data_IF_705276204308
#
_entry.id   IF_705276204308
#
_cell.length_a   1.000
_cell.length_b   1.000
_cell.length_c   1.000
_cell.angle_alpha   90.00
_cell.angle_beta   90.00
_cell.angle_gamma   90.00
#
_symmetry.space_group_name_H-M   'P 1'
#
loop_
_entity.id
_entity.type
_entity.pdbx_description
1 polymer ?
#
# COMPACT_ATOMS: atom_id res chain seq x y z
N UNK A 1 -6.47 -10.65 20.25
CA UNK A 1 -5.05 -10.94 19.21
C UNK A 1 -4.42 -9.50 19.01
N UNK A 2 -3.12 -9.26 18.85
CA UNK A 2 -2.49 -8.47 18.47
C UNK A 2 -3.00 -8.63 17.09
N UNK A 3 -2.85 -7.17 16.09
CA UNK A 3 -3.02 -6.94 14.76
C UNK A 3 -1.39 -6.15 14.00
N UNK A 4 -0.76 -7.32 13.57
CA UNK A 4 0.54 -6.64 13.27
C UNK A 4 0.56 -6.45 11.78
N UNK A 5 2.00 -5.47 11.06
CA UNK A 5 1.50 -5.23 10.11
C UNK A 5 3.43 -4.31 9.83
N UNK A 6 3.20 -4.05 8.76
CA UNK A 6 4.54 -2.83 8.24
C UNK A 6 4.31 -1.68 7.65
N UNK A 7 5.34 -0.61 8.56
CA UNK A 7 5.35 0.86 7.99
C UNK A 7 6.57 0.33 6.87
N UNK A 8 6.64 0.71 5.99
CA UNK A 8 7.53 0.74 4.62
C UNK A 8 7.86 2.22 3.55
N UNK A 9 9.17 2.84 3.75
CA UNK A 9 9.54 4.19 2.96
C UNK A 9 10.68 3.85 1.60
N UNK A 10 9.98 3.63 0.61
CA UNK A 10 10.43 3.40 -0.38
C UNK A 10 10.58 4.52 -1.42
N UNK A 11 12.64 4.55 -1.96
CA UNK A 11 13.50 5.53 -2.26
C UNK A 11 13.78 4.95 -3.40
N UNK A 12 13.63 5.17 -4.65
CA UNK A 12 14.41 4.30 -5.79
C UNK A 12 13.99 3.17 -5.51
N UNK A 13 14.74 1.76 -5.63
CA UNK A 13 14.36 0.57 -5.44
C UNK A 13 14.85 0.03 -4.03
N UNK A 14 15.26 1.08 -2.90
CA UNK A 14 15.27 0.43 -2.23
C UNK A 14 14.07 0.73 -0.87
N UNK A 15 13.62 -0.09 -0.16
CA UNK A 15 12.97 0.15 0.86
C UNK A 15 13.49 -0.36 2.49
N UNK A 16 12.86 0.70 3.35
CA UNK A 16 13.25 0.62 4.49
C UNK A 16 11.69 0.09 5.48
N UNK A 17 11.68 -1.04 5.93
CA UNK A 17 10.47 -1.75 6.57
C UNK A 17 10.17 -1.66 8.09
N UNK A 18 9.45 -0.79 8.90
CA UNK A 18 9.42 -0.51 10.53
C UNK A 18 8.01 -1.68 10.55
N UNK A 19 8.56 -2.84 11.87
CA UNK A 19 7.44 -3.53 12.20
C UNK A 19 6.35 -2.77 12.90
N UNK A 20 5.00 -2.52 12.96
CA UNK A 20 4.63 -2.53 13.88
C UNK A 20 3.66 -3.81 14.42
N UNK A 21 3.92 -4.09 16.11
CA UNK A 21 3.78 -5.14 16.55
C UNK A 21 2.13 -5.29 17.04
N UNK A 22 1.89 -4.40 16.93
CA UNK A 22 -0.01 -4.75 17.80
C UNK A 22 -0.89 -3.00 16.79
N UNK A 23 -1.83 -3.48 16.90
CA UNK A 23 -2.99 -2.31 15.91
C UNK A 23 -2.41 -1.79 15.08
N UNK A 24 -1.82 -2.66 14.28
CA UNK A 24 -1.78 -2.40 12.79
C UNK A 24 -3.08 -2.23 11.86
N UNK A 25 -4.42 -1.70 12.39
CA UNK A 25 -5.37 -1.87 11.76
C UNK A 25 -5.77 -0.03 11.39
N UNK A 26 -6.24 0.12 9.86
CA UNK A 26 -6.34 1.76 9.69
C UNK A 26 -6.80 2.55 10.53
N UNK A 27 -7.67 2.11 11.64
CA UNK A 27 -8.43 3.33 12.48
C UNK A 27 -7.05 3.45 13.57
N UNK A 28 -6.05 2.83 13.79
CA UNK A 28 -4.88 3.23 14.54
C UNK A 28 -3.62 3.46 13.72
N UNK A 29 -3.28 2.57 13.04
CA UNK A 29 -1.74 2.76 12.25
C UNK A 29 -2.26 4.36 11.28
N UNK A 30 -3.42 4.04 10.26
CA UNK A 30 -3.53 5.28 9.53
C UNK A 30 -3.39 6.52 10.37
N UNK A 31 -3.58 6.87 11.12
CA UNK A 31 -3.47 8.10 12.31
C UNK A 31 -1.77 8.42 12.97
N UNK A 32 -1.32 7.30 12.99
CA UNK A 32 -0.02 7.44 13.31
C UNK A 32 0.84 7.91 11.66
N UNK A 33 0.25 7.15 11.29
CA UNK A 33 1.08 7.54 9.42
C UNK A 33 0.93 8.96 9.36
N UNK A 34 -0.43 9.11 9.15
CA UNK A 34 -0.86 10.70 8.70
C UNK A 34 -0.23 12.01 9.54
N UNK A 35 0.14 11.85 10.70
CA UNK A 35 0.42 12.74 11.61
C UNK A 35 2.16 12.45 11.42
N UNK A 36 2.82 11.24 11.28
CA UNK A 36 4.31 11.46 10.45
C UNK A 36 4.34 12.13 9.52
N UNK A 37 3.48 11.90 8.08
CA UNK A 37 3.78 12.40 6.46
C UNK A 37 3.65 13.94 6.65
N UNK A 38 2.94 14.48 8.11
CA UNK A 38 2.32 15.98 7.99
C UNK A 38 3.59 16.42 8.95
N UNK A 39 4.39 15.63 9.91
CA UNK A 39 5.09 16.28 10.84
C UNK A 39 6.82 16.63 10.42
N UNK A 40 7.01 15.45 9.76
CA UNK A 40 8.31 15.15 9.59
C UNK A 40 8.33 15.04 7.71
N UNK A 41 9.92 15.35 7.20
CA UNK A 41 10.48 15.37 6.12
C UNK A 41 10.62 14.09 5.92
N UNK A 42 9.40 13.03 5.08
CA UNK A 42 9.81 11.73 4.97
C UNK A 42 11.43 11.40 4.20
N UNK A 43 11.31 12.02 3.40
CA UNK A 43 12.74 12.35 2.54
C UNK A 43 14.03 12.16 3.18
N UNK A 44 13.95 12.74 4.44
CA UNK A 44 14.82 13.39 5.91
C UNK A 44 14.95 11.74 6.37
N UNK A 45 13.72 11.77 6.76
CA UNK A 45 13.74 10.09 7.47
C UNK A 45 14.08 8.94 7.23
N UNK A 46 13.89 9.01 5.68
CA UNK A 46 14.22 7.45 4.95
C UNK A 46 16.35 7.48 5.06
N UNK A 47 16.72 9.11 4.92
CA UNK A 47 17.87 9.05 4.91
C UNK A 47 18.68 9.02 6.30
N UNK A 48 18.13 9.01 7.24
CA UNK A 48 18.45 8.85 8.72
C UNK A 48 18.65 7.62 9.07
N UNK A 49 17.85 6.41 8.47
CA UNK A 49 17.19 5.18 9.04
C UNK A 49 18.71 4.85 8.34
N UNK A 50 19.13 3.49 9.29
CA UNK A 50 20.25 2.19 9.07
C UNK A 50 19.93 1.19 9.55
N UNK A 51 19.97 0.35 8.67
CA UNK A 51 19.18 -1.24 8.77
C UNK A 51 20.63 -1.85 9.82
N UNK A 52 20.30 -1.85 10.56
CA UNK A 52 21.28 -3.13 11.43
C UNK A 52 20.34 -4.81 11.96
N UNK A 53 21.59 -5.56 11.77
CA UNK A 53 20.86 -7.20 11.92
C UNK A 53 20.67 -6.80 13.81
N UNK A 54 19.52 -7.56 14.27
CA UNK A 54 19.63 -7.78 15.79
C UNK A 54 20.80 -8.27 16.28
N UNK A 55 21.81 -8.81 15.36
CA UNK A 55 22.67 -9.67 16.44
C UNK A 55 24.32 -8.44 16.47
N UNK A 56 23.72 -7.41 15.60
CA UNK A 56 24.91 -5.99 15.53
C UNK A 56 24.70 -5.46 17.30
N UNK A 57 25.89 -5.65 17.65
CA UNK A 57 26.37 -4.20 19.06
C UNK A 57 26.44 -3.58 18.73
N UNK A 58 26.08 -2.55 19.75
CA UNK A 58 25.90 -1.31 19.16
C UNK A 58 27.05 -0.82 19.04
N UNK A 59 27.73 -0.38 17.81
CA UNK A 59 29.09 0.41 17.85
C UNK A 59 28.76 1.67 18.38
N UNK A 60 29.91 2.10 19.09
CA UNK A 60 29.93 3.31 19.51
C UNK A 60 29.97 4.59 18.20
N UNK A 61 28.69 5.31 18.56
CA UNK A 61 28.32 6.64 17.69
C UNK A 61 27.24 6.49 16.96
N UNK A 62 26.63 4.74 16.77
CA UNK A 62 25.03 4.61 16.30
C UNK A 62 24.23 4.54 17.01
N UNK A 63 22.96 5.61 16.94
CA UNK A 63 22.10 5.87 17.37
C UNK A 63 21.50 4.50 18.00
N UNK A 64 20.62 4.32 19.22
CA UNK A 64 19.92 3.11 19.75
C UNK A 64 18.76 2.70 19.28
N UNK A 65 18.78 1.29 18.48
CA UNK A 65 17.70 1.02 18.04
C UNK A 65 16.54 1.74 17.98
N UNK A 66 15.89 1.51 16.86
CA UNK A 66 14.02 2.39 17.21
C UNK A 66 13.38 1.20 17.39
N UNK A 67 12.62 1.12 18.75
CA UNK A 67 12.24 -0.18 19.71
C UNK A 67 11.12 -0.27 18.87
N UNK A 68 10.00 0.60 18.11
CA UNK A 68 9.07 -0.35 17.22
C UNK A 68 8.80 0.93 16.69
N UNK A 69 7.56 1.25 16.02
CA UNK A 69 6.79 1.88 15.47
C UNK A 69 5.66 2.70 16.21
N UNK A 70 6.26 3.81 16.09
CA UNK A 70 5.57 4.67 17.38
C UNK A 70 5.73 6.20 16.44
N UNK A 71 4.73 7.13 16.24
CA UNK A 71 4.89 8.78 15.99
C UNK A 71 5.54 9.28 16.80
N UNK A 72 5.17 9.34 18.04
CA UNK A 72 6.22 10.50 19.03
C UNK A 72 7.47 9.80 18.97
N UNK A 73 7.95 8.87 19.16
CA UNK A 73 9.34 7.93 18.57
C UNK A 73 10.22 8.63 17.52
N UNK A 74 9.25 8.54 16.43
CA UNK A 74 9.94 8.98 14.83
C UNK A 74 9.98 9.92 14.60
N UNK A 75 9.41 11.07 15.36
CA UNK A 75 8.88 12.32 15.53
C UNK A 75 10.07 12.90 15.96
N UNK A 76 10.41 12.23 17.48
CA UNK A 76 11.16 13.22 18.19
C UNK A 76 12.23 12.39 18.12
N UNK A 77 13.04 11.34 17.30
CA UNK A 77 14.16 11.23 16.82
C UNK A 77 14.50 11.39 15.80
N UNK A 78 14.06 12.02 15.18
CA UNK A 78 14.34 13.26 14.09
C UNK A 78 14.74 14.07 13.89
N UNK A 79 13.92 15.06 15.33
CA UNK A 79 14.22 16.25 15.66
C UNK A 79 15.85 16.09 16.06
N UNK A 80 16.18 14.79 17.54
CA UNK A 80 17.61 14.94 18.22
C UNK A 80 18.55 13.93 17.56
N UNK A 81 18.21 13.04 16.32
CA UNK A 81 19.39 12.74 15.58
C UNK A 81 19.51 12.67 14.19
N UNK A 82 21.11 12.57 13.90
CA UNK A 82 21.18 12.49 12.70
C UNK A 82 21.44 11.01 11.68
N UNK A 83 21.52 10.14 12.57
CA UNK A 83 21.52 8.66 12.34
C UNK A 83 20.29 7.96 12.93
N UNK A 84 19.40 6.97 12.90
CA UNK A 84 18.50 5.94 13.12
C UNK A 84 18.70 4.58 13.08
N UNK A 85 19.20 3.98 14.00
CA UNK A 85 19.25 2.58 13.76
C UNK A 85 17.85 1.75 13.60
N UNK A 86 17.56 0.61 12.79
CA UNK A 86 16.24 -0.31 12.73
C UNK A 86 16.47 -1.24 12.12
N UNK A 87 15.74 -2.33 12.76
CA UNK A 87 15.76 -3.93 11.74
C UNK A 87 14.77 -4.04 11.27
N UNK A 88 15.41 -3.83 10.13
CA UNK A 88 14.23 -3.96 8.70
C UNK A 88 13.15 -5.18 8.77
N UNK A 89 11.92 -5.09 8.21
CA UNK A 89 10.91 -6.13 8.15
C UNK A 89 10.26 -6.17 6.76
N UNK A 90 11.17 -6.66 6.36
CA UNK A 90 10.63 -6.30 4.41
C UNK A 90 10.26 -7.44 4.39
N UNK A 91 10.54 -8.45 5.04
CA UNK A 91 10.26 -9.97 4.56
C UNK A 91 8.57 -10.37 4.99
N UNK A 92 8.31 -9.61 5.96
CA UNK A 92 6.30 -9.68 6.01
C UNK A 92 5.45 -9.31 4.92
N UNK A 93 5.84 -8.47 4.54
CA UNK A 93 4.92 -7.72 3.23
C UNK A 93 4.92 -9.17 2.38
N UNK A 94 5.90 -9.55 1.81
CA UNK A 94 5.87 -11.12 1.09
C UNK A 94 5.30 -12.08 1.53
N UNK A 95 4.59 -12.12 3.25
CA UNK A 95 4.09 -12.82 4.25
C UNK A 95 2.84 -12.96 4.76
N UNK A 96 1.68 -12.71 4.04
CA UNK A 96 0.54 -11.91 4.33
C UNK A 96 0.32 -12.72 5.50
N UNK A 97 0.38 -14.23 6.49
CA UNK A 97 0.13 -14.21 7.39
C UNK A 97 1.24 -13.63 8.93
N UNK A 98 2.11 -13.03 8.48
CA UNK A 98 2.37 -12.37 9.83
C UNK A 98 2.11 -10.84 9.40
N UNK A 99 1.67 -10.51 8.41
CA UNK A 99 1.77 -9.11 8.00
C UNK A 99 0.36 -8.97 7.68
N UNK A 100 -0.85 -8.23 8.74
CA UNK A 100 -1.89 -8.18 8.27
C UNK A 100 -2.70 -6.92 7.70
N UNK A 101 -1.43 -5.90 8.08
CA UNK A 101 -1.57 -4.59 7.17
C UNK A 101 -0.45 -4.15 6.96
N UNK A 102 -0.25 -3.07 5.68
CA UNK A 102 0.96 -2.90 6.03
C UNK A 102 0.71 -1.63 4.70
N UNK A 103 1.57 -0.42 4.98
CA UNK A 103 1.47 1.23 4.78
C UNK A 103 2.71 1.25 4.01
N UNK A 104 3.13 1.77 2.34
CA UNK A 104 4.23 2.23 1.89
C UNK A 104 4.13 3.60 1.62
N UNK A 105 5.38 4.38 2.41
CA UNK A 105 5.09 5.51 1.85
C UNK A 105 5.86 5.39 0.41
N UNK A 106 5.43 5.38 -1.04
CA UNK A 106 6.29 5.18 -1.73
C UNK A 106 6.83 7.14 -2.47
N UNK A 107 8.11 7.21 -2.41
CA UNK A 107 8.22 9.14 -2.72
C UNK A 107 8.42 9.03 -4.33
N UNK A 108 8.69 7.78 -4.16
CA UNK A 108 8.70 7.80 -5.77
C UNK A 108 8.11 8.33 -6.48
N UNK A 109 6.76 7.95 -6.47
CA UNK A 109 5.06 8.33 -7.13
C UNK A 109 4.42 9.59 -5.81
N UNK A 110 5.18 10.03 -4.93
CA UNK A 110 4.76 10.79 -4.07
C UNK A 110 3.06 10.10 -3.62
N UNK A 111 3.37 9.02 -2.98
CA UNK A 111 1.84 8.35 -2.65
C UNK A 111 2.39 7.46 -1.78
N UNK A 112 0.73 7.06 -0.64
CA UNK A 112 0.64 6.29 0.63
C UNK A 112 -0.02 5.09 -0.15
N UNK A 113 0.49 4.01 -0.48
CA UNK A 113 -0.30 2.90 -0.41
C UNK A 113 -0.33 2.20 0.59
N UNK A 114 -1.98 1.27 0.81
CA UNK A 114 -1.93 0.59 1.64
C UNK A 114 -2.65 -0.88 1.19
N UNK A 115 -1.81 -1.73 1.56
CA UNK A 115 -1.99 -3.06 1.66
C UNK A 115 -2.32 -4.02 3.10
N UNK A 116 -2.93 -4.81 2.57
CA UNK A 116 -3.85 -5.79 3.19
C UNK A 116 -3.48 -7.72 3.12
N UNK A 117 -3.15 -8.11 4.07
CA UNK A 117 -2.72 -9.41 4.34
C UNK A 117 -3.58 -10.68 4.37
N UNK A 118 -3.31 -11.65 5.03
CA UNK A 118 -4.19 -12.78 4.95
C UNK A 118 -4.88 -13.15 3.43
N UNK A 119 -3.75 -13.28 2.63
CA UNK A 119 -4.32 -13.17 1.30
C UNK A 119 -4.09 -14.78 0.69
N UNK A 120 -4.79 -15.37 0.28
CA UNK A 120 -4.93 -16.76 -0.18
C UNK A 120 -4.95 -17.25 -1.45
N UNK A 121 -4.58 -16.10 -2.34
CA UNK A 121 -4.81 -15.75 -3.53
C UNK A 121 -3.66 -15.43 -4.54
N UNK A 122 -3.45 -14.85 -4.92
CA UNK A 122 -2.32 -14.08 -6.09
C UNK A 122 -2.59 -12.66 -6.01
N UNK A 123 -2.41 -11.71 -6.11
CA UNK A 123 -3.26 -10.90 -6.53
C UNK A 123 -2.08 -10.16 -7.92
N UNK A 124 -2.63 -10.13 -8.97
CA UNK A 124 -2.13 -10.21 -10.08
C UNK A 124 -1.60 -8.82 -10.70
N UNK A 125 -0.24 -8.75 -10.67
CA UNK A 125 0.66 -6.99 -10.31
C UNK A 125 0.56 -6.51 -9.24
N UNK A 126 0.84 -7.46 -8.32
CA UNK A 126 1.33 -7.18 -6.88
C UNK A 126 2.92 -7.11 -7.29
N UNK A 127 3.98 -5.42 -6.80
CA UNK A 127 5.21 -5.55 -6.75
C UNK A 127 5.86 -6.03 -6.14
N UNK A 128 4.98 -6.99 -5.08
CA UNK A 128 5.90 -7.75 -4.04
C UNK A 128 5.28 -9.29 -4.36
N UNK A 129 5.11 -9.71 -5.56
CA UNK A 129 5.56 -10.92 -6.44
C UNK A 129 3.83 -11.68 -6.03
N UNK A 130 3.76 -13.06 -6.54
CA UNK A 130 2.62 -13.68 -6.57
C UNK A 130 3.32 -15.29 -6.29
N UNK A 131 4.66 -15.48 -5.65
CA UNK A 131 4.85 -16.68 -4.96
C UNK A 131 4.37 -16.62 -3.53
N UNK A 132 3.46 -18.21 -2.82
CA UNK A 132 3.13 -17.84 -1.53
C UNK A 132 4.38 -18.34 -0.79
N UNK A 133 3.91 -18.00 0.60
CA UNK A 133 4.55 -19.24 1.69
C UNK A 133 3.45 -20.00 2.12
N UNK A 134 4.08 -21.39 2.29
CA UNK A 134 3.24 -22.33 2.74
C UNK A 134 4.24 -22.97 3.73
N UNK A 135 2.64 -22.59 4.34
CA UNK A 135 3.06 -23.33 6.27
C UNK A 135 3.24 -24.69 6.14
N UNK A 136 3.19 -25.17 7.41
CA UNK A 136 3.68 -26.65 8.13
C UNK A 136 2.91 -27.63 7.61
N UNK A 137 1.29 -26.85 7.14
CA UNK A 137 0.08 -27.69 7.20
C UNK A 137 -0.28 -27.36 5.31
N UNK A 138 0.38 -26.91 4.98
CA UNK A 138 0.29 -27.00 3.38
C UNK A 138 -0.22 -25.56 3.05
N UNK A 139 -1.34 -24.57 4.10
CA UNK A 139 -2.02 -23.32 3.80
C UNK A 139 -0.95 -22.48 2.58
N UNK A 140 -1.50 -21.91 2.05
CA UNK A 140 -0.66 -20.92 0.79
C UNK A 140 -1.05 -19.70 1.39
N UNK A 141 0.05 -18.63 2.25
CA UNK A 141 -0.11 -17.51 2.11
C UNK A 141 0.52 -16.46 1.04
N UNK A 142 -0.03 -15.64 0.29
CA UNK A 142 0.41 -14.93 -0.87
C UNK A 142 1.11 -13.83 -0.10
N UNK A 143 2.06 -12.70 -1.13
CA UNK A 143 2.38 -11.26 -0.58
C UNK A 143 1.02 -10.38 -0.02
N UNK A 144 1.12 -9.41 0.78
CA UNK A 144 -0.07 -8.40 0.95
C UNK A 144 -0.83 -7.90 -0.37
N UNK A 145 -1.96 -7.63 -0.37
CA UNK A 145 -2.72 -7.18 -1.40
C UNK A 145 -2.64 -6.00 -1.22
N UNK A 146 -2.64 -4.77 -2.48
CA UNK A 146 -2.52 -3.48 -2.47
C UNK A 146 -4.33 -3.15 -2.52
N UNK A 147 -4.62 -2.17 -1.49
CA UNK A 147 -6.22 -1.90 -1.42
C UNK A 147 -6.52 -0.78 -2.20
N UNK A 148 -5.47 0.38 -1.65
CA UNK A 148 -5.67 1.61 -2.13
C UNK A 148 -4.14 2.49 -2.30
N UNK A 149 -4.55 3.83 -3.16
CA UNK A 149 -3.24 4.64 -3.37
C UNK A 149 -3.50 5.55 -2.85
N UNK A 150 -2.82 6.26 -2.34
CA UNK A 150 -3.25 8.42 -1.72
C UNK A 150 -2.04 9.12 -1.82
N UNK A 151 -2.50 10.31 -2.40
CA UNK A 151 -1.15 11.10 -2.76
C UNK A 151 -1.29 11.73 -1.61
N UNK A 152 0.03 11.73 -0.80
CA UNK A 152 0.79 12.43 -0.43
C UNK A 152 0.74 14.05 0.04
N UNK A 153 0.23 14.47 -0.98
CA UNK A 153 -0.17 15.83 -0.96
C UNK A 153 -2.02 15.99 -0.37
N UNK A 154 -2.45 14.99 -0.74
CA UNK A 154 -3.68 14.73 -0.23
C UNK A 154 -3.77 14.55 1.51
N UNK A 155 -3.02 13.58 1.72
CA UNK A 155 -3.02 13.00 2.76
C UNK A 155 -2.31 13.83 4.11
N UNK A 156 -1.75 15.13 3.81
CA UNK A 156 -1.12 16.34 4.55
C UNK A 156 -2.51 17.30 4.43
N UNK A 157 -3.46 17.04 3.58
CA UNK A 157 -4.38 18.03 3.77
C UNK A 157 -5.44 17.11 4.13
N UNK A 158 -5.85 16.13 4.42
CA UNK A 158 -6.93 15.47 5.23
C UNK A 158 -6.90 15.05 6.84
N UNK A 159 -7.82 15.12 7.23
CA UNK A 159 -7.57 14.49 8.56
C UNK A 159 -7.22 13.32 8.77
N UNK A 160 -7.08 12.74 10.21
CA UNK A 160 -6.74 11.60 9.96
C UNK A 160 -8.40 10.49 10.00
N UNK A 161 -8.83 10.77 10.04
CA UNK A 161 -10.72 9.92 10.44
C UNK A 161 -10.95 10.18 9.12
N UNK A 162 -10.96 11.15 8.03
CA UNK A 162 -10.71 11.08 6.01
C UNK A 162 -9.99 9.87 5.78
N UNK A 163 -8.50 9.88 6.23
CA UNK A 163 -8.02 8.72 5.83
C UNK A 163 -8.13 7.73 5.87
N UNK A 164 -8.87 7.12 7.76
CA UNK A 164 -9.38 5.98 7.77
C UNK A 164 -10.50 5.85 6.76
N UNK A 165 -11.57 6.34 6.75
CA UNK A 165 -12.78 6.53 5.85
C UNK A 165 -12.05 5.93 4.35
N UNK A 166 -10.99 6.63 3.77
CA UNK A 166 -10.93 6.55 2.50
C UNK A 166 -10.18 5.07 2.19
N UNK A 167 -9.20 4.51 3.52
CA UNK A 167 -8.82 3.01 3.60
C UNK A 167 -9.88 1.90 3.44
N UNK A 168 -10.86 2.37 4.56
CA UNK A 168 -12.38 1.22 4.92
C UNK A 168 -12.52 1.40 3.59
N UNK A 169 -13.04 2.15 2.80
CA UNK A 169 -13.83 2.38 1.69
C UNK A 169 -13.14 1.56 0.83
N UNK A 170 -11.86 1.67 0.36
CA UNK A 170 -11.02 0.84 -0.31
C UNK A 170 -10.69 -0.61 0.22
N UNK A 171 -11.08 -1.24 1.04
CA UNK A 171 -11.06 -2.65 1.36
C UNK A 171 -12.12 -2.84 1.22
N UNK A 172 -13.16 -2.46 1.14
CA UNK A 172 -14.65 -2.90 1.04
C UNK A 172 -14.65 -2.81 -0.21
N UNK A 173 -14.34 -2.31 -1.12
CA UNK A 173 -14.84 -2.31 -2.62
C UNK A 173 -13.62 -3.34 -3.17
N UNK A 174 -12.16 -3.94 -2.68
CA UNK A 174 -12.05 -5.36 -3.47
C UNK A 174 -12.77 -6.32 -2.83
N UNK A 175 -13.42 -6.54 -2.60
CA UNK A 175 -14.31 -7.65 -1.87
C UNK A 175 -15.44 -7.91 -2.65
N UNK A 176 -15.68 -7.02 -3.30
CA UNK A 176 -16.92 -7.44 -4.18
C UNK A 176 -15.71 -7.73 -5.90
N UNK A 177 -14.83 -7.42 -5.96
CA UNK A 177 -14.36 -7.14 -7.01
C UNK A 177 -13.93 -8.91 -7.44
N UNK A 178 -13.38 -9.57 -6.46
CA UNK A 178 -13.13 -11.19 -6.41
C UNK A 178 -14.68 -11.65 -6.91
N UNK A 179 -15.51 -11.10 -6.54
CA UNK A 179 -16.92 -11.88 -7.00
C UNK A 179 -17.47 -12.09 -8.67
N UNK A 180 -16.50 -10.71 -9.14
CA UNK A 180 -16.76 -10.60 -10.79
C UNK A 180 -15.63 -11.59 -11.45
N UNK A 181 -14.40 -12.15 -11.27
CA UNK A 181 -13.46 -12.61 -11.91
C UNK A 181 -13.77 -14.77 -12.07
N UNK A 182 -14.81 -15.15 -11.44
CA UNK A 182 -14.94 -16.49 -11.03
C UNK A 182 -15.42 -17.15 -12.45
N UNK A 183 -16.14 -16.14 -13.87
CA UNK A 183 -16.52 -16.86 -14.10
C UNK A 183 -15.53 -16.56 -15.95
N UNK A 184 -14.44 -16.16 -15.84
CA UNK A 184 -13.18 -16.52 -16.99
C UNK A 184 -12.91 -17.75 -16.88
N UNK A 185 -13.30 -18.94 -18.01
CA UNK A 185 -12.14 -19.96 -17.78
C UNK A 185 -10.80 -20.09 -18.52
N UNK A 186 -10.12 -19.71 -17.88
CA UNK A 186 -8.84 -19.61 -18.25
C UNK A 186 -7.66 -20.62 -19.51
N UNK A 187 -9.19 -21.72 -19.66
CA UNK A 187 -8.53 -22.91 -20.43
C UNK A 187 -8.59 -22.67 -22.28
N UNK A 188 -9.51 -21.51 -22.64
CA UNK A 188 -9.50 -21.04 -23.87
C UNK A 188 -9.03 -19.56 -24.33
N UNK A 189 -8.16 -19.33 -23.75
CA UNK A 189 -7.49 -17.76 -24.31
C UNK A 189 -5.79 -18.29 -24.58
N UNK A 190 -5.26 -17.36 -25.67
CA UNK A 190 -3.77 -17.56 -25.98
C UNK A 190 -3.63 -16.58 -24.30
N UNK A 191 -1.41 -17.40 -24.13
CA UNK A 191 -1.40 -16.73 -23.15
C UNK A 191 -1.34 -15.25 -22.54
N UNK A 192 -0.69 -14.17 -24.20
CA UNK A 192 -0.49 -13.28 -23.99
C UNK A 192 -1.71 -12.41 -24.08
N UNK A 193 -3.08 -12.65 -24.23
CA UNK A 193 -4.50 -12.19 -24.77
C UNK A 193 -4.92 -12.25 -22.64
N UNK A 194 -4.53 -13.29 -22.08
CA UNK A 194 -4.35 -13.11 -20.76
C UNK A 194 -4.12 -12.19 -20.13
N UNK A 195 -2.67 -11.73 -20.24
CA UNK A 195 -1.66 -10.81 -19.49
C UNK A 195 -2.39 -9.29 -20.17
N UNK A 196 -3.05 -9.21 -21.18
CA UNK A 196 -2.98 -8.17 -22.03
C UNK A 196 -4.66 -7.49 -21.21
N UNK A 197 -5.77 -8.67 -20.82
CA UNK A 197 -6.94 -8.15 -20.22
C UNK A 197 -6.62 -8.02 -18.77
N UNK A 198 -5.52 -9.34 -17.93
CA UNK A 198 -5.19 -8.49 -16.77
C UNK A 198 -4.88 -7.10 -16.57
N UNK A 199 -3.86 -6.66 -17.33
CA UNK A 199 -3.22 -5.38 -17.47
C UNK A 199 -4.42 -4.44 -17.26
N UNK A 200 -5.14 -4.88 -18.24
CA UNK A 200 -6.49 -3.85 -18.61
C UNK A 200 -7.25 -3.84 -17.66
N UNK A 201 -7.56 -4.98 -16.68
CA UNK A 201 -8.81 -4.75 -15.67
C UNK A 201 -7.85 -3.92 -14.43
N UNK A 202 -6.52 -4.17 -14.39
CA UNK A 202 -5.30 -3.43 -13.13
C UNK A 202 -5.84 -1.76 -13.33
N UNK A 203 -5.65 -1.76 -15.25
CA UNK A 203 -5.39 -0.13 -15.42
C UNK A 203 -7.11 0.68 -14.89
N UNK A 204 -8.05 -0.40 -15.47
CA UNK A 204 -9.51 0.23 -15.21
C UNK A 204 -9.78 0.46 -13.54
N UNK A 205 -9.34 -0.32 -12.66
CA UNK A 205 -9.50 -0.36 -11.51
C UNK A 205 -8.47 0.89 -10.49
N UNK A 206 -7.34 1.11 -11.59
CA UNK A 206 -6.78 2.34 -10.92
C UNK A 206 -7.20 3.38 -12.00
N UNK A 207 -7.85 3.79 -12.74
CA UNK A 207 -8.86 4.83 -13.52
C UNK A 207 -10.10 5.08 -12.73
N UNK A 208 -10.41 4.05 -11.98
CA UNK A 208 -11.79 4.41 -11.10
C UNK A 208 -11.64 4.99 -9.63
N UNK A 209 -10.07 4.42 -8.99
CA UNK A 209 -9.27 4.94 -8.46
C UNK A 209 -9.00 6.80 -7.62
N UNK A 210 -8.86 6.74 -9.11
CA UNK A 210 -8.18 8.22 -9.74
C UNK A 210 -9.32 8.83 -9.89
N UNK A 211 -10.60 8.46 -10.61
CA UNK A 211 -11.57 8.88 -10.90
C UNK A 211 -12.46 9.59 -9.67
N UNK A 212 -12.47 8.64 -8.46
CA UNK A 212 -12.82 9.05 -7.59
C UNK A 212 -12.15 10.19 -6.41
N UNK A 213 -10.84 9.92 -6.73
CA UNK A 213 -10.18 10.89 -6.02
C UNK A 213 -10.79 12.31 -5.92
N UNK A 214 -10.77 12.07 -7.51
CA UNK A 214 -11.14 13.65 -8.08
C UNK A 214 -12.37 14.15 -7.87
N UNK A 215 -13.10 13.25 -7.48
CA UNK A 215 -14.88 13.37 -6.96
C UNK A 215 -15.01 13.58 -5.63
N UNK A 216 -14.11 13.35 -4.91
CA UNK A 216 -13.95 13.92 -3.16
C UNK A 216 -13.07 15.27 -2.97
N UNK A 217 -12.50 15.80 -3.99
CA UNK A 217 -12.16 17.33 -3.76
C UNK A 217 -12.79 18.17 -3.80
N UNK A 218 -13.67 19.35 -2.54
CA UNK A 218 -14.94 19.85 -2.61
C UNK A 218 -14.39 21.02 -3.70
N UNK A 219 -13.68 20.93 -4.22
CA UNK A 219 -13.07 22.54 -5.19
C UNK A 219 -12.90 22.39 -6.37
N UNK A 220 -13.14 21.08 -7.18
CA UNK A 220 -13.28 20.89 -8.10
C UNK A 220 -14.32 21.50 -9.17
N UNK A 221 -13.89 22.51 -10.32
CA UNK A 221 -15.07 23.00 -10.83
C UNK A 221 -16.14 21.76 -11.76
N UNK A 222 -17.16 22.30 -11.56
CA UNK A 222 -18.07 21.25 -11.97
C UNK A 222 -17.58 20.73 -13.55
N UNK A 223 -17.27 21.50 -14.18
CA UNK A 223 -17.14 21.50 -16.13
C UNK A 223 -15.73 20.49 -15.82
N UNK A 224 -14.46 20.68 -14.62
CA UNK A 224 -14.00 19.23 -14.78
C UNK A 224 -14.27 18.19 -14.19
N UNK A 225 -14.86 17.75 -13.61
CA UNK A 225 -15.73 16.77 -12.81
C UNK A 225 -16.37 16.12 -14.12
N UNK A 226 -17.21 16.75 -14.80
CA UNK A 226 -17.50 16.27 -15.88
C UNK A 226 -16.65 15.96 -17.25
N UNK A 227 -15.45 16.50 -17.33
CA UNK A 227 -15.10 16.18 -18.10
C UNK A 227 -13.97 14.71 -17.76
N UNK A 228 -13.56 14.53 -16.80
CA UNK A 228 -13.26 13.58 -16.00
C UNK A 228 -14.03 12.16 -16.19
N UNK A 229 -15.32 12.38 -15.99
CA UNK A 229 -16.24 11.27 -16.11
C UNK A 229 -16.27 10.81 -17.35
N UNK A 230 -16.61 11.95 -18.14
CA UNK A 230 -16.73 11.45 -20.03
C UNK A 230 -15.17 10.77 -20.48
N UNK A 231 -13.74 11.11 -19.66
CA UNK A 231 -13.35 10.14 -20.38
C UNK A 231 -12.69 8.82 -19.40
N UNK A 232 -13.38 8.85 -18.07
CA UNK A 232 -13.82 7.48 -17.56
C UNK A 232 -14.83 6.31 -18.47
N UNK A 233 -15.85 6.96 -18.82
CA UNK A 233 -17.37 6.44 -19.57
C UNK A 233 -16.63 5.68 -20.82
N UNK A 234 -15.62 6.37 -21.12
CA UNK A 234 -14.76 6.13 -22.76
C UNK A 234 -13.74 4.70 -22.55
N UNK A 235 -12.90 5.21 -21.63
CA UNK A 235 -12.27 3.95 -21.37
C UNK A 235 -12.94 2.41 -20.78
N UNK A 236 -13.96 2.71 -19.95
CA UNK A 236 -15.01 1.79 -19.60
C UNK A 236 -15.70 1.31 -20.71
N UNK A 237 -16.07 1.63 -21.74
CA UNK A 237 -16.54 1.29 -22.87
C UNK A 237 -15.17 0.83 -23.68
N UNK A 238 -13.96 1.05 -23.87
CA UNK A 238 -13.15 0.51 -24.85
C UNK A 238 -12.55 -0.96 -24.47
N UNK A 239 -12.60 -1.06 -22.55
CA UNK A 239 -12.45 -2.32 -22.05
C UNK A 239 -13.35 -3.35 -22.21
N UNK A 240 -14.67 -2.34 -22.25
CA UNK A 240 -15.93 -3.53 -22.58
C UNK A 240 -16.05 -4.00 -24.20
N UNK A 241 -15.80 -2.85 -25.13
CA UNK A 241 -15.49 -3.86 -26.07
C UNK A 241 -14.30 -4.45 -26.80
N UNK A 242 -13.33 -4.80 -25.52
CA UNK A 242 -11.96 -5.52 -26.04
C UNK A 242 -12.61 -6.90 -25.05
N UNK A 243 -13.36 -7.04 -23.77
CA UNK A 243 -13.95 -8.01 -23.47
C UNK A 243 -14.56 -9.00 -24.39
N UNK A 244 -15.74 -7.90 -25.25
CA UNK A 244 -16.65 -8.89 -26.07
C UNK A 244 -15.63 -9.20 -27.35
N UNK A 245 -14.46 -9.30 -27.62
CA UNK A 245 -13.98 -9.29 -28.38
C UNK A 245 -12.46 -10.66 -28.17
N UNK A 246 -12.53 -10.87 -26.95
CA UNK A 246 -11.75 -12.15 -26.56
C UNK A 246 -12.91 -13.10 -26.37
#
# INVERSE_FOLDING_TARGET
MSTRGSFIIRKGEEEKALYIPYDAYPAWAADQISQIIKLIDVNKFFDLLIEQSEYDVAVDGVPKLLPCFLKDNIVRECENNDKMAFTSDQENIYNSLFCEYAYVVNLNNNTLEYYEGFQHEPQIGNRYGQEPYVTRTGEKYYPCALRGIFSLDLVKKMTSDELIQMMENAQAHNDVSQYRTENINPGTMPVGCIDAARNMIALSNHINIIARDLMIIPTLPKKKVDAINAECDKISSAIENIKTQI
#
